data_IF_073282934732
#
_entry.id   IF_073282934732
#
_cell.length_a   1.000
_cell.length_b   1.000
_cell.length_c   1.000
_cell.angle_alpha   90.00
_cell.angle_beta   90.00
_cell.angle_gamma   90.00
#
_symmetry.space_group_name_H-M   'P 1'
#
loop_
_entity.id
_entity.type
_entity.pdbx_description
1 polymer ?
#
# COMPACT_ATOMS: atom_id res chain seq x y z
N UNK A 1 -21.88 -26.83 4.56
CA UNK A 1 -20.86 -25.80 4.91
C UNK A 1 -19.83 -25.48 3.94
N UNK A 2 -19.37 -27.16 3.50
CA UNK A 2 -17.52 -26.63 2.21
C UNK A 2 -17.89 -25.34 1.64
N UNK A 3 -18.35 -25.51 0.86
CA UNK A 3 -18.42 -24.19 -0.63
C UNK A 3 -18.45 -22.75 0.19
N UNK A 4 -19.19 -22.43 1.32
CA UNK A 4 -19.05 -21.08 2.12
C UNK A 4 -17.84 -20.80 2.99
N UNK A 5 -17.36 -21.91 3.51
CA UNK A 5 -15.85 -21.98 4.29
C UNK A 5 -14.62 -21.65 3.15
N UNK A 6 -14.86 -21.87 1.73
CA UNK A 6 -13.57 -22.16 0.66
C UNK A 6 -14.06 -20.45 0.25
N UNK A 7 -15.21 -19.93 0.46
CA UNK A 7 -14.99 -18.61 0.08
C UNK A 7 -14.47 -17.10 0.87
N UNK A 8 -14.64 -18.05 2.34
CA UNK A 8 -14.04 -16.87 3.46
C UNK A 8 -13.12 -17.60 3.24
N UNK A 9 -12.58 -18.73 3.00
CA UNK A 9 -10.38 -18.33 3.27
C UNK A 9 -10.42 -17.70 2.29
N UNK A 10 -10.95 -17.55 0.52
CA UNK A 10 -10.37 -16.82 -0.13
C UNK A 10 -10.63 -15.51 -0.36
N UNK A 11 -11.47 -14.56 0.58
CA UNK A 11 -11.18 -13.54 1.35
C UNK A 11 -10.46 -13.06 2.22
N UNK A 12 -10.26 -13.86 3.48
CA UNK A 12 -8.77 -13.99 4.24
C UNK A 12 -7.48 -13.84 3.47
N UNK A 13 -7.57 -14.80 2.53
CA UNK A 13 -6.32 -14.81 1.85
C UNK A 13 -6.37 -13.32 1.40
N UNK A 14 -7.12 -13.08 0.39
CA UNK A 14 -7.12 -11.51 -0.34
C UNK A 14 -6.99 -10.43 0.29
N UNK A 15 -7.51 -10.81 1.53
CA UNK A 15 -7.38 -9.19 2.28
C UNK A 15 -5.92 -9.67 3.56
N UNK A 16 -5.16 -10.36 3.39
CA UNK A 16 -3.93 -10.87 3.99
C UNK A 16 -3.13 -10.37 2.59
N UNK A 17 -2.82 -10.69 1.68
CA UNK A 17 -2.48 -10.75 0.17
C UNK A 17 -2.43 -9.05 0.07
N UNK A 18 -3.49 -8.39 0.44
CA UNK A 18 -3.61 -7.13 -0.08
C UNK A 18 -2.60 -6.28 1.31
N UNK A 19 -2.93 -6.93 2.63
CA UNK A 19 -1.94 -6.10 3.49
C UNK A 19 -0.54 -6.00 3.20
N UNK A 20 0.02 -7.43 3.01
CA UNK A 20 1.16 -7.36 2.33
C UNK A 20 1.65 -6.49 1.25
N UNK A 21 0.59 -6.58 0.22
CA UNK A 21 1.37 -5.40 -0.65
C UNK A 21 1.09 -4.31 -0.22
N UNK A 22 0.09 -3.32 0.78
CA UNK A 22 0.45 -2.23 1.60
C UNK A 22 1.69 -2.54 2.46
N UNK A 23 2.52 -3.21 3.15
CA UNK A 23 3.29 -3.21 3.96
C UNK A 23 4.73 -2.74 2.71
N UNK A 24 4.30 -3.50 1.48
CA UNK A 24 5.78 -3.91 0.46
C UNK A 24 5.92 -1.96 0.28
N UNK A 25 4.89 -1.43 -0.17
CA UNK A 25 4.32 -0.18 -0.58
C UNK A 25 5.31 0.79 0.46
N UNK A 26 4.57 0.53 1.46
CA UNK A 26 5.37 1.29 2.78
C UNK A 26 6.68 1.36 2.67
N UNK A 27 7.40 0.07 2.79
CA UNK A 27 8.48 -0.15 2.87
C UNK A 27 9.20 0.93 1.44
N UNK A 28 8.75 0.73 0.33
CA UNK A 28 9.47 1.31 -0.31
C UNK A 28 9.16 2.79 -0.65
N UNK A 29 8.09 3.28 -0.45
CA UNK A 29 7.90 4.72 -0.05
C UNK A 29 9.37 4.96 1.09
N UNK A 30 9.56 4.40 2.27
CA UNK A 30 10.27 4.92 3.36
C UNK A 30 11.69 4.67 2.74
N UNK A 31 12.00 3.67 1.41
CA UNK A 31 13.57 3.74 0.67
C UNK A 31 13.58 5.20 -0.57
N UNK A 32 12.14 5.65 -0.38
CA UNK A 32 12.33 6.29 -1.94
C UNK A 32 12.68 7.52 -1.16
N UNK A 33 11.80 8.24 0.18
CA UNK A 33 12.12 9.21 1.12
C UNK A 33 13.47 9.14 1.85
N UNK A 34 13.97 7.97 1.84
CA UNK A 34 15.53 7.88 2.10
C UNK A 34 16.79 7.89 1.17
N UNK A 35 16.40 7.56 -0.17
CA UNK A 35 17.21 8.00 -0.78
C UNK A 35 17.39 9.55 -1.20
N UNK A 36 15.81 10.41 -1.41
CA UNK A 36 15.76 11.67 -1.77
C UNK A 36 16.47 12.58 -1.00
N UNK A 37 15.95 12.45 0.96
CA UNK A 37 16.43 13.11 1.56
C UNK A 37 17.77 13.69 2.50
N UNK A 38 18.50 13.08 1.68
CA UNK A 38 20.27 13.48 1.62
C UNK A 38 20.98 12.37 0.70
N UNK A 39 20.62 11.74 -0.21
CA UNK A 39 21.66 11.63 -1.30
C UNK A 39 21.12 12.66 -2.62
N UNK A 40 19.83 12.45 -3.59
CA UNK A 40 19.67 12.42 -4.87
C UNK A 40 19.45 13.84 -4.67
N UNK A 41 18.59 14.74 -3.62
CA UNK A 41 18.00 16.23 -3.69
C UNK A 41 19.58 17.26 -3.41
N UNK A 42 20.77 16.80 -3.49
CA UNK A 42 22.51 17.36 -3.24
C UNK A 42 22.93 17.82 -5.00
N UNK A 43 22.27 19.11 -5.00
CA UNK A 43 22.79 19.66 -6.28
C UNK A 43 24.73 18.60 -6.97
N UNK A 44 25.77 18.50 -6.02
CA UNK A 44 26.89 17.99 -5.45
C UNK A 44 26.62 16.41 -6.08
N UNK A 45 25.39 15.90 -6.19
CA UNK A 45 25.50 14.72 -6.89
C UNK A 45 25.59 14.56 -8.52
N UNK A 46 25.32 15.87 -8.85
CA UNK A 46 25.12 16.52 -10.41
C UNK A 46 26.57 17.37 -10.66
N UNK A 47 27.46 17.28 -9.43
CA UNK A 47 28.58 18.06 -9.58
C UNK A 47 28.86 19.54 -10.02
N UNK A 48 29.65 20.00 -10.95
CA UNK A 48 30.08 21.31 -11.58
C UNK A 48 28.54 21.78 -12.42
N UNK A 49 27.81 20.74 -13.18
CA UNK A 49 26.95 20.57 -14.14
C UNK A 49 26.37 21.98 -14.05
N UNK A 50 26.33 22.92 -14.78
CA UNK A 50 25.60 24.34 -15.15
C UNK A 50 24.10 23.74 -15.22
N UNK A 51 23.21 23.96 -14.01
CA UNK A 51 21.63 23.96 -13.71
C UNK A 51 21.83 22.35 -12.81
N UNK A 52 22.90 21.83 -12.00
CA UNK A 52 22.57 21.36 -11.11
C UNK A 52 21.56 21.08 -10.01
N UNK A 53 21.71 22.58 -9.72
CA UNK A 53 20.51 22.87 -8.54
C UNK A 53 19.13 22.27 -9.15
N UNK A 54 19.05 22.83 -10.41
CA UNK A 54 17.34 23.17 -11.03
C UNK A 54 17.04 21.48 -11.60
N UNK A 55 18.23 20.44 -11.96
CA UNK A 55 18.23 19.25 -12.11
C UNK A 55 17.67 18.77 -10.68
N UNK A 56 18.58 18.79 -9.74
CA UNK A 56 17.97 18.92 -8.14
C UNK A 56 16.82 18.70 -7.84
N UNK A 57 16.39 19.86 -8.10
CA UNK A 57 14.83 20.51 -7.69
C UNK A 57 13.84 19.45 -8.39
N UNK A 58 14.00 19.28 -9.88
CA UNK A 58 13.14 18.66 -10.46
C UNK A 58 13.08 17.25 -10.09
N UNK A 59 14.29 16.26 -9.24
CA UNK A 59 14.20 15.16 -9.10
C UNK A 59 13.71 15.13 -7.57
N UNK A 60 13.94 16.24 -6.84
CA UNK A 60 13.04 16.14 -5.66
C UNK A 60 11.22 16.01 -5.64
N UNK A 61 11.01 16.93 -6.69
CA UNK A 61 9.52 16.94 -6.99
C UNK A 61 9.36 15.52 -7.99
N UNK A 62 9.97 15.02 -8.38
CA UNK A 62 9.36 13.54 -8.96
C UNK A 62 9.32 12.60 -7.58
N UNK A 63 10.35 12.89 -6.68
CA UNK A 63 10.91 11.69 -5.65
C UNK A 63 9.73 12.35 -4.76
N UNK A 64 9.06 13.46 -4.51
CA UNK A 64 7.88 13.78 -3.70
C UNK A 64 6.56 13.17 -4.39
N UNK A 65 6.31 13.54 -5.73
CA UNK A 65 4.92 13.13 -6.29
C UNK A 65 5.26 11.51 -5.94
N UNK A 66 6.62 10.53 -6.38
CA UNK A 66 6.28 8.97 -5.67
C UNK A 66 5.98 8.91 -4.99
N UNK A 67 6.25 9.42 -3.66
CA UNK A 67 6.04 9.38 -2.09
C UNK A 67 4.45 9.05 -2.13
N UNK A 68 3.53 10.47 -2.89
CA UNK A 68 2.43 10.45 -2.29
C UNK A 68 1.30 9.75 -2.92
N UNK A 69 2.00 9.19 -4.48
CA UNK A 69 1.36 8.23 -5.00
C UNK A 69 1.72 6.69 -4.27
N UNK A 70 2.40 6.50 -3.74
CA UNK A 70 2.63 5.07 -2.81
C UNK A 70 1.79 5.28 -1.64
N UNK A 71 2.12 6.68 -0.63
CA UNK A 71 0.77 6.71 0.52
C UNK A 71 -1.01 6.11 -0.60
N UNK A 72 -1.01 6.79 -1.38
CA UNK A 72 -2.27 7.04 -1.97
C UNK A 72 -2.83 5.36 -2.35
N UNK A 73 -1.80 4.78 -2.98
CA UNK A 73 -1.77 3.35 -2.98
C UNK A 73 -2.05 2.46 -2.14
N UNK A 74 -1.33 2.91 -0.85
CA UNK A 74 -1.28 2.11 0.34
C UNK A 74 -2.90 2.01 0.77
N UNK A 75 -3.48 3.33 1.07
CA UNK A 75 -4.39 3.93 2.18
C UNK A 75 -6.23 3.04 0.69
N UNK A 76 -5.69 3.21 -0.37
CA UNK A 76 -6.86 2.38 -1.02
C UNK A 76 -6.84 1.14 -0.64
N UNK A 77 -5.53 0.37 -1.07
CA UNK A 77 -5.53 -0.87 -0.69
C UNK A 77 -5.65 -1.78 0.93
N UNK A 78 -5.49 -0.96 2.01
CA UNK A 78 -5.89 -0.97 2.94
C UNK A 78 -7.29 -0.94 3.53
N UNK A 79 -7.95 0.08 2.47
CA UNK A 79 -9.11 -0.04 2.22
C UNK A 79 -10.33 -0.79 1.54
N UNK A 80 -9.70 -1.59 0.39
CA UNK A 80 -10.14 -3.04 0.33
C UNK A 80 -10.14 -3.78 1.45
N UNK A 81 -8.94 -4.19 1.95
CA UNK A 81 -8.64 -5.19 3.03
C UNK A 81 -9.55 -4.89 4.27
N UNK A 82 -9.82 -3.62 4.72
CA UNK A 82 -11.28 -3.47 5.99
C UNK A 82 -12.37 -3.68 5.27
N UNK A 83 -12.66 -3.64 3.85
CA UNK A 83 -14.01 -3.80 3.29
C UNK A 83 -14.41 -5.22 2.71
N UNK A 84 -13.37 -6.04 2.71
CA UNK A 84 -13.04 -7.46 2.33
C UNK A 84 -13.52 -7.85 4.33
N UNK A 85 -12.70 -7.33 4.98
CA UNK A 85 -13.27 -8.14 6.53
C UNK A 85 -14.42 -7.77 6.75
N UNK A 86 -15.20 -6.41 6.43
CA UNK A 86 -16.55 -6.40 7.18
C UNK A 86 -17.73 -7.44 6.03
N UNK A 87 -17.18 -7.61 5.01
CA UNK A 87 -18.10 -8.72 4.29
C UNK A 87 -17.86 -10.22 4.72
N UNK A 88 -16.62 -10.16 5.08
CA UNK A 88 -16.50 -11.51 5.77
C UNK A 88 -17.53 -11.41 7.35
N UNK A 89 -17.60 -10.49 8.01
CA UNK A 89 -18.37 -10.40 9.29
C UNK A 89 -19.56 -10.46 9.09
N UNK A 90 -19.66 -9.89 7.81
CA UNK A 90 -21.55 -9.72 7.84
C UNK A 90 -21.95 -11.02 6.92
N UNK A 91 -21.39 -11.58 6.11
CA UNK A 91 -21.48 -12.74 5.84
C UNK A 91 -21.24 -14.26 7.11
N UNK A 92 -20.52 -14.06 7.89
CA UNK A 92 -20.39 -15.29 9.16
C UNK A 92 -21.57 -14.58 9.80
N UNK A 93 -22.02 -13.63 10.18
CA UNK A 93 -23.05 -12.99 11.06
C UNK A 93 -24.85 -13.83 10.68
N UNK A 94 -24.75 -13.15 8.94
CA UNK A 94 -25.77 -13.58 8.23
C UNK A 94 -26.18 -15.48 8.25
N UNK A 95 -24.78 -16.21 8.38
CA UNK A 95 -25.21 -17.61 7.92
C UNK A 95 -25.33 -18.16 9.63
N UNK A 96 -24.50 -17.61 10.58
CA UNK A 96 -25.00 -17.57 12.23
C UNK A 96 -26.88 -17.67 12.46
N UNK A 97 -27.04 -16.40 12.13
CA UNK A 97 -28.65 -16.01 12.03
C UNK A 97 -29.50 -16.75 11.48
N UNK A 98 -29.24 -17.52 10.24
CA UNK A 98 -30.10 -18.40 9.12
C UNK A 98 -29.80 -20.13 9.69
N UNK A 99 -29.46 -19.80 11.03
CA UNK A 99 -29.78 -21.45 11.96
C UNK A 99 -28.91 -22.17 11.37
N UNK A 100 -27.38 -22.16 10.50
CA UNK A 100 -25.99 -22.74 10.32
C UNK A 100 -25.65 -22.96 11.46
N UNK A 101 -26.11 -23.68 12.29
CA UNK A 101 -24.86 -24.42 14.09
C UNK A 101 -24.16 -24.73 13.36
N UNK A 102 -22.67 -24.87 13.67
CA UNK A 102 -21.53 -25.52 14.07
C UNK A 102 -21.22 -26.65 12.86
#
# INVERSE_FOLDING_TARGET
MTALDIHFQALEDCAKTAREVAGQLQYTATKVESAGSGLLGGASIFGKLAGASGLASAVNDVETMVGDEFEAARDKIGAVAKALGAVEQNVRAANKANGAAA
#
